data_IF_690756874495
#
_entry.id   IF_690756874495
#
_cell.length_a   1.000
_cell.length_b   1.000
_cell.length_c   1.000
_cell.angle_alpha   90.00
_cell.angle_beta   90.00
_cell.angle_gamma   90.00
#
_symmetry.space_group_name_H-M   'P 1'
#
loop_
_entity.id
_entity.type
_entity.pdbx_description
1 polymer ?
#
# COMPACT_ATOMS: atom_id res chain seq x y z
N UNK A 1 -11.50 -8.07 17.28
CA UNK A 1 -11.08 -8.36 15.97
C UNK A 1 -9.79 -7.09 15.68
N UNK A 2 -10.03 -5.84 15.30
CA UNK A 2 -9.44 -5.02 14.23
C UNK A 2 -8.15 -4.28 15.39
N UNK A 3 -8.80 -3.64 16.65
CA UNK A 3 -7.87 -3.05 17.72
C UNK A 3 -6.84 -4.69 18.09
N UNK A 4 -7.27 -6.14 18.31
CA UNK A 4 -6.12 -7.25 18.46
C UNK A 4 -5.45 -7.01 16.95
N UNK A 5 -5.72 -7.59 16.34
CA UNK A 5 -5.02 -7.61 14.64
C UNK A 5 -4.01 -6.22 14.81
N UNK A 6 -4.22 -5.31 15.18
CA UNK A 6 -3.31 -3.96 14.89
C UNK A 6 -2.40 -3.71 15.91
N UNK A 7 -3.14 -4.30 17.16
CA UNK A 7 -2.04 -4.38 18.59
C UNK A 7 -0.83 -5.38 17.98
N UNK A 8 -1.56 -6.68 17.50
CA UNK A 8 -0.26 -7.70 17.40
C UNK A 8 0.66 -7.05 16.31
N UNK A 9 -0.36 -6.76 15.05
CA UNK A 9 0.96 -5.88 13.92
C UNK A 9 2.16 -5.27 14.96
N UNK A 10 1.47 -3.83 15.28
CA UNK A 10 2.22 -2.94 16.13
C UNK A 10 2.98 -4.12 16.97
N UNK A 11 2.90 -5.14 17.63
CA UNK A 11 4.16 -5.75 18.60
C UNK A 11 4.68 -6.33 17.66
N UNK A 12 5.04 -6.52 16.01
CA UNK A 12 5.91 -7.24 15.55
C UNK A 12 6.73 -6.17 14.47
N UNK A 13 8.18 -6.90 13.59
CA UNK A 13 8.93 -6.03 13.24
C UNK A 13 8.80 -6.11 11.79
N UNK A 14 7.51 -6.62 11.07
CA UNK A 14 7.64 -7.32 9.88
C UNK A 14 7.24 -6.51 8.83
N UNK A 15 6.24 -5.49 9.27
CA UNK A 15 5.72 -3.93 8.88
C UNK A 15 5.85 -2.98 10.12
N UNK A 16 5.64 -1.72 8.98
CA UNK A 16 5.41 -0.64 9.98
C UNK A 16 4.29 -0.62 11.50
N UNK A 17 4.24 -0.01 12.16
CA UNK A 17 5.07 0.87 13.01
C UNK A 17 6.10 0.79 13.52
N UNK A 18 6.26 -0.79 14.00
CA UNK A 18 7.17 -1.25 14.76
C UNK A 18 8.56 -1.90 14.10
N UNK A 19 7.84 -2.17 12.68
CA UNK A 19 8.83 -2.78 11.23
C UNK A 19 9.66 -1.43 10.78
N UNK A 20 10.65 -1.92 9.68
CA UNK A 20 10.73 -0.83 8.89
C UNK A 20 9.64 -0.43 7.34
N UNK A 21 10.06 0.39 6.77
CA UNK A 21 8.88 0.37 5.90
C UNK A 21 9.23 -0.41 4.45
N UNK A 22 7.75 -0.33 3.99
CA UNK A 22 7.68 -1.52 3.04
C UNK A 22 7.47 -0.88 1.55
N UNK A 23 8.29 -0.60 0.73
CA UNK A 23 7.93 -0.06 -0.59
C UNK A 23 6.80 -1.21 -1.66
N UNK A 24 7.09 -2.48 -1.85
CA UNK A 24 6.06 -3.17 -1.76
C UNK A 24 5.89 -4.40 -1.22
N UNK A 25 4.76 -5.69 -1.54
CA UNK A 25 4.46 -6.39 -1.39
C UNK A 25 3.99 -7.26 -2.43
N UNK A 26 4.19 -8.16 -2.63
CA UNK A 26 3.74 -9.46 -3.78
C UNK A 26 3.86 -11.05 -3.13
N UNK A 27 3.00 -11.51 -3.82
CA UNK A 27 2.27 -13.08 -3.29
C UNK A 27 2.79 -13.68 -4.34
N UNK A 28 3.55 -14.55 -4.59
CA UNK A 28 3.77 -16.11 -5.61
C UNK A 28 3.16 -17.03 -5.38
N UNK A 29 3.53 -18.23 -6.00
CA UNK A 29 2.57 -19.49 -5.97
C UNK A 29 3.71 -20.45 -6.59
N UNK A 30 4.56 -21.25 -5.78
CA UNK A 30 5.55 -21.82 -6.56
C UNK A 30 5.51 -22.91 -5.86
N UNK A 31 5.58 -24.36 -6.46
CA UNK A 31 5.44 -25.30 -6.28
C UNK A 31 4.32 -26.20 -4.97
N UNK A 32 2.90 -25.02 -4.90
CA UNK A 32 1.71 -25.21 -4.56
C UNK A 32 2.17 -24.21 -2.76
N UNK A 33 3.35 -23.83 -2.51
CA UNK A 33 3.63 -22.81 -1.85
C UNK A 33 3.79 -21.17 -1.73
N UNK A 34 2.68 -20.85 -1.23
CA UNK A 34 2.60 -19.35 -1.28
C UNK A 34 4.19 -18.57 -0.81
N UNK A 35 5.01 -17.65 -1.37
CA UNK A 35 5.79 -16.93 -1.12
C UNK A 35 5.37 -15.81 -1.54
N UNK A 36 5.25 -15.16 -0.12
CA UNK A 36 5.66 -13.21 0.09
C UNK A 36 6.73 -12.83 0.44
N UNK A 37 6.74 -12.22 -0.71
CA UNK A 37 8.63 -10.97 -0.98
C UNK A 37 8.14 -9.43 -0.88
N UNK A 38 8.71 -8.82 0.01
CA UNK A 38 8.78 -7.96 0.82
C UNK A 38 9.91 -7.26 0.16
N UNK A 39 9.73 -5.91 -0.33
CA UNK A 39 10.70 -5.05 -0.32
C UNK A 39 10.74 -3.90 0.50
N UNK A 40 11.98 -3.69 1.09
CA UNK A 40 11.92 -2.69 2.23
C UNK A 40 12.94 -1.56 1.74
N UNK A 41 12.16 -0.51 2.32
CA UNK A 41 13.12 1.16 2.26
C UNK A 41 14.22 0.69 2.59
N UNK A 42 15.16 1.31 2.33
CA UNK A 42 16.49 1.51 2.05
C UNK A 42 16.78 2.29 4.01
N UNK A 43 17.35 2.02 4.59
CA UNK A 43 18.00 2.62 5.71
C UNK A 43 19.35 3.10 5.42
N UNK A 44 19.57 4.27 5.64
CA UNK A 44 21.29 4.66 5.61
C UNK A 44 21.34 5.51 4.51
N UNK A 45 20.89 5.66 3.40
CA UNK A 45 21.17 6.44 2.28
C UNK A 45 22.25 6.10 1.15
N UNK A 46 22.62 4.60 1.21
CA UNK A 46 23.40 3.70 0.15
C UNK A 46 22.67 3.12 -0.90
N UNK A 47 21.57 3.36 -1.04
CA UNK A 47 20.27 3.26 -2.69
C UNK A 47 20.09 1.41 -2.60
N UNK A 48 20.15 0.76 -1.27
CA UNK A 48 20.13 -0.67 -1.80
C UNK A 48 18.56 -0.58 -1.14
N UNK A 49 17.82 -1.22 -1.52
CA UNK A 49 16.47 -1.80 -1.23
C UNK A 49 16.32 -3.47 -0.99
N UNK A 50 16.28 -3.59 0.39
CA UNK A 50 16.42 -5.02 1.10
C UNK A 50 14.99 -6.05 0.50
N UNK A 51 15.39 -7.27 0.10
CA UNK A 51 14.36 -8.05 -0.33
C UNK A 51 14.61 -9.46 0.56
N UNK A 52 12.80 -9.49 1.29
CA UNK A 52 12.96 -10.47 2.11
C UNK A 52 11.82 -11.69 1.08
N UNK A 53 11.79 -12.67 1.13
CA UNK A 53 11.06 -13.62 0.97
C UNK A 53 10.67 -14.82 1.95
N UNK A 54 9.29 -14.83 2.26
CA UNK A 54 8.86 -15.77 3.15
C UNK A 54 7.79 -16.34 2.56
N UNK A 55 8.50 -17.95 2.82
CA UNK A 55 7.40 -18.97 2.72
C UNK A 55 6.07 -19.53 3.07
N UNK A 56 5.19 -19.13 3.01
CA UNK A 56 3.75 -19.27 3.98
C UNK A 56 3.88 -20.85 3.88
N UNK A 57 4.41 -21.53 5.14
CA UNK A 57 4.62 -22.90 6.02
C UNK A 57 4.31 -22.88 7.17
N UNK A 58 2.97 -23.68 7.58
CA UNK A 58 2.35 -23.47 9.21
C UNK A 58 3.75 -24.20 9.86
N UNK A 59 3.21 -24.08 11.17
CA UNK A 59 4.35 -24.13 12.41
C UNK A 59 5.45 -24.06 12.10
N UNK A 60 6.43 -23.26 11.48
CA UNK A 60 7.41 -22.57 11.13
C UNK A 60 7.72 -21.56 11.53
N UNK A 61 9.09 -21.13 11.47
CA UNK A 61 9.57 -19.80 11.88
C UNK A 61 9.09 -18.81 10.74
N UNK A 62 8.77 -19.24 9.41
CA UNK A 62 8.48 -17.97 8.60
C UNK A 62 6.90 -18.12 8.04
N UNK A 63 6.34 -19.27 8.31
CA UNK A 63 4.67 -19.41 8.78
C UNK A 63 4.09 -18.06 10.44
N UNK A 64 4.83 -18.22 10.93
CA UNK A 64 5.09 -17.63 12.73
C UNK A 64 5.10 -16.01 12.57
N UNK A 65 5.87 -15.98 11.51
CA UNK A 65 6.27 -14.83 10.93
C UNK A 65 5.09 -13.39 9.93
N UNK A 66 4.99 -14.51 9.21
CA UNK A 66 3.32 -14.48 8.32
C UNK A 66 2.14 -14.10 9.08
N UNK A 67 2.00 -14.92 10.00
CA UNK A 67 0.92 -14.72 11.23
C UNK A 67 0.89 -14.12 12.39
N UNK A 68 2.07 -12.87 12.42
CA UNK A 68 2.71 -11.83 13.21
C UNK A 68 2.75 -12.90 15.02
N UNK A 69 2.85 -13.47 14.44
CA UNK A 69 3.41 -14.19 16.25
C UNK A 69 4.81 -14.43 16.68
N UNK A 70 5.76 -14.11 15.91
CA UNK A 70 7.13 -13.45 15.79
C UNK A 70 7.77 -12.40 15.05
N UNK A 71 9.02 -12.03 15.70
CA UNK A 71 9.55 -11.37 15.07
C UNK A 71 10.71 -11.53 13.64
N UNK A 72 10.43 -10.74 12.28
CA UNK A 72 11.35 -11.19 11.54
C UNK A 72 12.85 -10.99 12.28
N UNK A 73 13.79 -12.31 11.96
CA UNK A 73 15.12 -12.07 13.02
C UNK A 73 16.19 -10.85 12.63
N UNK A 74 17.04 -10.40 13.12
CA UNK A 74 17.79 -9.17 12.89
C UNK A 74 18.88 -9.86 11.68
N UNK A 75 18.71 -9.20 10.39
CA UNK A 75 19.10 -9.34 9.31
C UNK A 75 20.43 -8.54 8.31
N UNK A 76 21.49 -8.65 8.20
CA UNK A 76 21.89 -7.58 7.44
C UNK A 76 21.09 -7.15 6.69
N UNK A 77 21.10 -5.90 6.49
CA UNK A 77 20.12 -4.79 5.64
C UNK A 77 21.34 -4.92 4.59
N UNK A 78 22.12 -4.93 4.23
CA UNK A 78 23.32 -4.97 2.81
C UNK A 78 22.47 -6.26 1.78
N UNK A 79 22.25 -7.47 2.28
CA UNK A 79 21.91 -9.39 1.63
C UNK A 79 20.35 -9.16 2.24
N UNK A 80 20.19 -10.09 0.81
CA UNK A 80 18.24 -9.96 0.41
C UNK A 80 18.68 -11.75 1.46
N UNK A 81 17.11 -12.03 1.54
CA UNK A 81 17.31 -13.51 2.57
C UNK A 81 16.04 -13.82 2.02
N UNK A 82 15.74 -14.95 2.03
CA UNK A 82 14.90 -15.90 1.78
C UNK A 82 14.37 -17.02 3.21
N UNK A 83 13.15 -17.14 4.24
CA UNK A 83 13.27 -17.66 5.09
C UNK A 83 12.45 -18.58 4.52
N UNK A 84 12.36 -20.08 4.84
CA UNK A 84 11.55 -21.30 4.17
C UNK A 84 11.50 -22.48 5.20
N UNK A 85 10.32 -22.15 5.81
CA UNK A 85 10.19 -22.76 6.87
C UNK A 85 10.81 -22.68 8.60
N UNK A 86 11.97 -23.22 8.90
CA UNK A 86 12.67 -22.37 9.88
C UNK A 86 14.09 -22.17 9.73
N UNK A 87 14.65 -22.31 8.08
CA UNK A 87 15.66 -21.75 7.21
C UNK A 87 15.98 -20.40 6.97
N UNK A 88 16.78 -19.51 7.20
CA UNK A 88 17.06 -18.51 7.04
C UNK A 88 18.08 -18.80 6.10
N UNK A 89 18.40 -18.20 4.61
CA UNK A 89 19.73 -18.28 3.83
C UNK A 89 19.23 -16.96 2.83
N UNK A 90 20.60 -16.35 2.16
CA UNK A 90 20.85 -15.72 1.44
C UNK A 90 20.08 -15.49 0.01
N UNK A 91 19.28 -14.58 -0.17
CA UNK A 91 18.10 -14.95 -1.84
C UNK A 91 19.41 -14.64 -2.58
N UNK A 92 19.74 -15.48 -3.57
CA UNK A 92 21.03 -15.48 -4.22
C UNK A 92 20.24 -14.73 -5.51
N UNK A 93 18.87 -14.59 -5.96
CA UNK A 93 18.24 -14.43 -7.04
C UNK A 93 17.15 -13.17 -6.66
N UNK A 94 17.14 -12.28 -6.00
CA UNK A 94 15.82 -11.53 -5.67
C UNK A 94 15.48 -10.63 -7.10
N UNK A 95 13.91 -11.08 -6.54
CA UNK A 95 13.07 -10.51 -7.73
C UNK A 95 13.34 -8.57 -7.65
N UNK A 96 13.49 -8.13 -9.15
CA UNK A 96 13.96 -6.73 -9.47
C UNK A 96 12.20 -6.31 -8.19
N UNK A 97 12.69 -4.36 -7.99
CA UNK A 97 12.01 -4.02 -7.23
C UNK A 97 10.79 -3.79 -8.91
N UNK A 98 9.38 -3.44 -8.60
CA UNK A 98 8.68 -3.65 -9.48
C UNK A 98 9.15 -1.77 -9.91
N UNK A 99 9.16 -1.99 -11.20
CA UNK A 99 9.09 -0.23 -11.99
C UNK A 99 8.47 0.27 -11.50
N UNK A 100 8.49 1.57 -10.36
CA UNK A 100 7.43 2.33 -10.62
C UNK A 100 7.68 3.57 -11.08
N UNK A 101 7.59 3.49 -12.46
CA UNK A 101 7.79 4.67 -13.54
C UNK A 101 6.71 5.31 -13.66
N UNK A 102 7.54 7.03 -12.95
CA UNK A 102 6.58 8.11 -12.87
C UNK A 102 5.84 8.25 -14.34
N UNK A 103 4.67 7.73 -14.59
CA UNK A 103 3.96 7.60 -15.40
C UNK A 103 3.20 9.13 -15.86
N UNK A 104 2.60 9.88 -14.65
CA UNK A 104 2.26 10.96 -14.31
C UNK A 104 2.20 11.91 -15.60
N UNK A 105 1.09 12.45 -16.16
CA UNK A 105 1.34 13.30 -16.72
C UNK A 105 0.87 15.05 -16.64
N UNK A 106 0.99 16.00 -17.10
CA UNK A 106 0.90 17.12 -17.09
C UNK A 106 -0.93 17.69 -16.71
N UNK A 107 -1.59 17.87 -15.43
CA UNK A 107 -2.96 17.75 -14.57
C UNK A 107 -2.81 18.88 -14.76
N UNK A 108 -2.07 19.93 -14.80
CA UNK A 108 -1.86 21.67 -14.69
C UNK A 108 -3.91 22.44 -15.23
N UNK A 109 -4.00 22.20 -16.17
CA UNK A 109 -4.88 22.86 -17.13
C UNK A 109 -6.32 22.15 -16.13
N UNK A 110 -5.96 20.73 -16.07
CA UNK A 110 -7.25 20.20 -15.74
C UNK A 110 -7.41 20.35 -14.03
N UNK A 111 -6.84 20.29 -13.14
CA UNK A 111 -6.89 21.23 -11.86
C UNK A 111 -7.25 22.46 -11.78
N UNK A 112 -6.64 23.36 -12.38
CA UNK A 112 -7.34 25.07 -13.01
C UNK A 112 -8.79 25.18 -12.74
N UNK A 113 -9.19 24.46 -13.39
CA UNK A 113 -11.04 24.25 -13.34
C UNK A 113 -11.16 23.92 -12.36
N UNK A 114 -10.82 23.21 -11.28
CA UNK A 114 -11.44 22.53 -10.03
C UNK A 114 -11.59 23.84 -9.47
N UNK A 115 -12.46 23.81 -8.23
CA UNK A 115 -12.63 25.06 -7.11
C UNK A 115 -11.15 24.77 -6.15
N UNK A 116 -10.82 25.85 -5.34
CA UNK A 116 -9.85 25.66 -4.09
C UNK A 116 -10.29 25.17 -3.25
N UNK A 117 -10.34 24.11 -2.27
CA UNK A 117 -10.87 24.33 -1.04
C UNK A 117 -9.96 24.02 0.08
N UNK A 118 -10.11 24.81 1.44
CA UNK A 118 -9.68 24.94 2.42
C UNK A 118 -9.67 23.23 3.08
N UNK A 119 -8.45 23.06 2.95
CA UNK A 119 -8.02 21.64 3.74
C UNK A 119 -7.86 21.65 5.16
N UNK A 120 -8.83 20.66 5.69
CA UNK A 120 -9.00 20.04 6.93
C UNK A 120 -8.26 18.68 7.39
N UNK A 121 -7.07 18.93 7.14
CA UNK A 121 -6.20 17.68 7.44
C UNK A 121 -6.37 16.21 8.17
N UNK A 122 -6.56 17.09 9.48
CA UNK A 122 -7.11 15.99 10.87
C UNK A 122 -8.29 15.35 10.60
N UNK A 123 -9.09 16.32 10.25
CA UNK A 123 -10.54 15.66 10.56
C UNK A 123 -11.42 15.47 9.49
N UNK A 124 -11.50 15.96 7.92
CA UNK A 124 -12.38 15.84 7.08
C UNK A 124 -11.61 15.32 5.94
N UNK A 125 -10.36 15.98 5.26
CA UNK A 125 -10.16 15.60 4.11
C UNK A 125 -9.14 15.04 3.99
N UNK A 126 -9.16 13.85 2.64
CA UNK A 126 -8.03 13.43 2.32
C UNK A 126 -7.47 14.06 1.44
N UNK A 127 -5.67 14.42 1.01
CA UNK A 127 -5.19 14.82 -0.20
C UNK A 127 -4.85 13.89 -1.11
N UNK A 128 -4.88 14.00 -2.18
CA UNK A 128 -4.20 12.76 -3.00
C UNK A 128 -3.35 13.72 -4.42
N UNK A 129 -2.77 13.49 -4.59
CA UNK A 129 -1.83 14.03 -5.87
C UNK A 129 -2.65 13.66 -7.52
N UNK A 130 -3.07 14.19 -8.30
CA UNK A 130 -3.41 13.81 -9.58
C UNK A 130 -2.59 13.46 -10.33
N UNK A 131 -2.94 12.22 -11.05
CA UNK A 131 -2.11 11.64 -11.76
C UNK A 131 -2.21 11.50 -13.03
N UNK A 132 -3.48 11.59 -13.65
CA UNK A 132 -3.73 12.04 -15.23
C UNK A 132 -5.41 12.37 -15.28
N UNK A 133 -5.08 13.13 -16.50
CA UNK A 133 -5.97 14.43 -16.54
C UNK A 133 -7.31 13.27 -16.74
N UNK A 134 -7.14 12.21 -17.27
CA UNK A 134 -8.56 11.05 -17.07
C UNK A 134 -9.35 11.19 -16.11
N UNK A 135 -8.16 10.60 -14.92
CA UNK A 135 -8.39 10.58 -13.08
C UNK A 135 -9.52 11.47 -13.24
N UNK A 136 -9.40 13.09 -13.11
CA UNK A 136 -9.96 14.47 -12.77
C UNK A 136 -11.76 14.28 -13.54
N UNK A 137 -11.40 13.91 -14.92
CA UNK A 137 -12.62 13.85 -15.84
C UNK A 137 -13.53 12.30 -15.31
N UNK A 138 -12.68 11.46 -15.09
CA UNK A 138 -13.71 10.14 -14.44
C UNK A 138 -14.49 10.48 -13.10
N UNK A 139 -13.47 11.21 -12.24
CA UNK A 139 -14.31 12.00 -11.31
C UNK A 139 -15.35 12.18 -11.30
N UNK A 140 -15.25 13.91 -12.21
CA UNK A 140 -16.11 14.48 -12.26
C UNK A 140 -17.43 14.24 -12.89
N UNK A 141 -17.21 13.42 -14.12
CA UNK A 141 -18.11 12.36 -14.79
C UNK A 141 -19.22 11.83 -13.69
N UNK A 142 -18.64 10.96 -12.88
CA UNK A 142 -19.07 10.11 -11.76
C UNK A 142 -20.01 11.43 -10.46
N UNK A 143 -20.07 12.35 -10.56
CA UNK A 143 -20.50 13.72 -9.99
C UNK A 143 -21.45 14.74 -10.82
N UNK A 144 -21.95 14.17 -11.86
CA UNK A 144 -22.89 14.86 -12.73
C UNK A 144 -21.82 15.87 -13.51
N UNK A 145 -20.58 16.50 -13.73
CA UNK A 145 -19.66 17.00 -14.86
C UNK A 145 -18.87 18.04 -13.94
N UNK A 146 -19.57 18.41 -12.19
CA UNK A 146 -18.49 19.55 -11.62
C UNK A 146 -18.19 18.76 -10.30
N UNK A 147 -17.37 19.62 -9.89
CA UNK A 147 -17.40 19.53 -8.15
C UNK A 147 -17.07 20.73 -7.60
N UNK A 148 -17.79 20.86 -6.06
CA UNK A 148 -18.23 19.43 -5.08
C UNK A 148 -20.00 19.89 -6.42
N UNK A 149 -20.43 18.49 -6.16
CA UNK A 149 -21.46 18.20 -6.74
C UNK A 149 -21.93 16.89 -6.28
N UNK A 150 -23.06 16.48 -5.87
CA UNK A 150 -23.80 15.52 -5.09
C UNK A 150 -23.94 13.91 -6.54
N UNK A 151 -22.78 13.33 -5.81
CA UNK A 151 -22.30 12.32 -6.07
C UNK A 151 -23.60 11.18 -6.98
N UNK A 152 -22.76 10.51 -8.39
CA UNK A 152 -24.54 9.82 -8.92
C UNK A 152 -24.19 8.42 -7.72
N UNK A 153 -23.60 8.56 -7.24
CA UNK A 153 -23.69 6.69 -6.36
C UNK A 153 -23.03 7.18 -4.56
N UNK A 154 -23.77 6.87 -3.93
CA UNK A 154 -23.33 7.00 -2.23
C UNK A 154 -22.28 5.96 -2.15
N UNK A 155 -21.72 5.01 -2.66
CA UNK A 155 -20.40 4.15 -2.77
C UNK A 155 -19.44 4.61 -3.77
N UNK A 156 -19.38 6.10 -4.44
CA UNK A 156 -18.10 6.47 -5.35
C UNK A 156 -17.64 7.63 -4.43
N UNK A 157 -16.45 7.76 -3.85
CA UNK A 157 -15.91 9.05 -3.25
C UNK A 157 -15.82 10.49 -3.84
N UNK A 158 -16.38 11.33 -3.16
CA UNK A 158 -16.81 12.23 -3.64
C UNK A 158 -15.11 13.63 -4.26
N UNK A 159 -14.70 13.63 -4.69
CA UNK A 159 -13.96 14.99 -5.50
C UNK A 159 -14.87 16.38 -5.20
N UNK A 160 -14.26 16.88 -4.13
CA UNK A 160 -14.53 18.08 -3.76
C UNK A 160 -13.58 19.58 -4.10
N UNK A 161 -12.61 19.23 -4.85
CA UNK A 161 -11.96 20.36 -5.78
C UNK A 161 -10.52 19.74 -5.35
N UNK A 162 -9.48 21.06 -5.27
CA UNK A 162 -8.38 21.72 -5.56
C UNK A 162 -7.51 21.79 -4.11
N UNK A 163 -6.62 21.41 -3.44
CA UNK A 163 -5.87 22.32 -2.37
C UNK A 163 -5.14 23.46 -3.05
N UNK A 164 -5.09 24.54 -2.52
CA UNK A 164 -3.71 25.25 -2.31
C UNK A 164 -2.62 24.98 -3.47
N UNK A 165 -2.10 23.72 -2.97
CA UNK A 165 -0.88 23.09 -3.57
C UNK A 165 -1.60 22.33 -5.16
N UNK A 166 -2.60 22.23 -5.26
CA UNK A 166 -3.00 21.53 -6.58
C UNK A 166 -2.87 19.98 -6.10
N UNK A 167 -3.49 20.00 -5.35
CA UNK A 167 -3.56 18.01 -4.84
C UNK A 167 -5.32 18.53 -4.71
N UNK A 168 -5.41 16.79 -5.29
CA UNK A 168 -6.83 16.72 -5.16
C UNK A 168 -7.55 16.28 -3.84
N UNK A 169 -9.16 17.08 -3.62
CA UNK A 169 -9.23 17.23 -1.72
C UNK A 169 -10.63 15.98 -1.89
N UNK A 170 -10.34 15.42 -0.87
CA UNK A 170 -11.80 14.01 -1.16
C UNK A 170 -12.12 14.05 0.63
N UNK A 171 -13.27 13.63 0.70
CA UNK A 171 -13.51 13.80 2.13
C UNK A 171 -13.12 11.99 2.48
N UNK A 172 -12.46 12.45 3.58
CA UNK A 172 -12.09 11.71 4.38
C UNK A 172 -12.64 10.55 4.90
N UNK A 173 -12.82 8.82 3.96
CA UNK A 173 -13.16 7.75 4.13
C UNK A 173 -13.41 7.44 5.59
N UNK A 174 -14.43 7.06 6.08
CA UNK A 174 -14.34 6.19 7.27
C UNK A 174 -14.51 5.19 7.27
N UNK A 175 -13.67 3.72 7.11
CA UNK A 175 -14.19 2.58 6.49
C UNK A 175 -14.97 2.00 7.76
N UNK A 176 -16.30 1.51 7.03
CA UNK A 176 -17.16 0.89 7.75
C UNK A 176 -16.70 -1.16 8.54
N UNK A 177 -15.61 -1.37 7.12
CA UNK A 177 -15.19 -2.98 7.37
C UNK A 177 -13.86 -2.99 7.08
N UNK A 178 -13.56 -4.15 7.89
CA UNK A 178 -11.84 -4.13 7.75
C UNK A 178 -11.90 -5.21 6.75
N UNK A 179 -11.24 -5.18 5.39
CA UNK A 179 -10.64 -5.33 4.44
C UNK A 179 -9.57 -6.87 5.21
N UNK A 180 -8.47 -6.04 5.54
CA UNK A 180 -7.16 -6.38 6.47
C UNK A 180 -7.64 -7.78 6.89
N UNK A 181 -9.03 -8.05 7.50
CA UNK A 181 -9.14 -9.62 8.06
C UNK A 181 -9.54 -10.52 7.57
N UNK A 182 -9.55 -10.24 5.99
CA UNK A 182 -10.12 -11.97 5.60
C UNK A 182 -8.68 -12.38 4.65
N UNK A 183 -8.39 -11.45 3.59
CA UNK A 183 -6.99 -12.09 2.91
C UNK A 183 -5.69 -10.65 3.01
N UNK A 184 -4.20 -11.17 2.98
CA UNK A 184 -3.45 -10.22 2.34
C UNK A 184 -3.80 -9.36 1.29
N UNK A 185 -2.79 -8.15 1.17
CA UNK A 185 -3.04 -7.04 0.56
C UNK A 185 -2.77 -6.99 -0.99
N UNK A 186 -2.28 -8.08 -1.10
CA UNK A 186 -1.53 -8.61 -2.42
C UNK A 186 -2.53 -9.67 -3.21
N UNK A 187 -3.18 -10.65 -2.43
CA UNK A 187 -4.69 -10.87 -3.11
C UNK A 187 -5.84 -9.72 -3.38
N UNK A 188 -6.23 -8.76 -2.40
CA UNK A 188 -6.75 -7.90 -3.02
C UNK A 188 -6.15 -7.10 -4.26
N UNK A 189 -5.09 -6.85 -4.50
CA UNK A 189 -4.21 -6.31 -5.82
C UNK A 189 -4.58 -7.16 -6.95
N UNK A 190 -4.45 -9.08 -6.75
CA UNK A 190 -4.92 -9.36 -7.71
C UNK A 190 -6.10 -9.91 -8.16
N UNK A 191 -7.02 -9.41 -7.46
CA UNK A 191 -8.32 -9.38 -7.38
C UNK A 191 -9.02 -8.10 -8.58
N UNK A 192 -8.36 -7.01 -8.15
CA UNK A 192 -8.94 -6.09 -8.92
C UNK A 192 -8.01 -5.56 -10.34
N UNK A 193 -6.80 -6.18 -10.22
CA UNK A 193 -5.89 -6.24 -11.85
C UNK A 193 -6.45 -6.55 -13.05
N UNK A 194 -7.56 -7.92 -12.43
CA UNK A 194 -8.36 -9.04 -13.38
C UNK A 194 -9.34 -8.10 -14.31
#
# INVERSE_FOLDING_TARGET
LRAAYQAQRNSTNLVPPAGRPVLDQDVNIVDGIAYHTYWYEEVDGKGHVQVIRLADLPNTLSGAILRLRCNLPVLDTNTDYEIIGDDIRPLLSPPPLPDFFDDSEDTSIALASLPEIEVDHHAKHFLKKAKYVSEIQNLLACQGGSCPETPKSNHVIQLLGKSPNGELVFEKFRPRYVLAAVHPLSMYRRWILQ
#
